data_IF_468272782827
#
_entry.id   IF_468272782827
#
_cell.length_a   1.000
_cell.length_b   1.000
_cell.length_c   1.000
_cell.angle_alpha   90.00
_cell.angle_beta   90.00
_cell.angle_gamma   90.00
#
_symmetry.space_group_name_H-M   'P 1'
#
loop_
_entity.id
_entity.type
_entity.pdbx_description
1 polymer ?
#
# COMPACT_ATOMS: atom_id res chain seq x y z
N UNK A 1 2.53 3.41 -9.99
CA UNK A 1 2.64 4.67 -9.79
C UNK A 1 1.97 4.91 -8.63
N UNK A 2 1.11 4.45 -8.09
CA UNK A 2 0.90 5.31 -6.60
C UNK A 2 1.68 5.06 -5.68
N UNK A 3 2.61 4.20 -5.40
CA UNK A 3 3.71 4.38 -4.24
C UNK A 3 4.97 5.29 -4.58
N UNK A 4 4.61 5.37 -6.07
CA UNK A 4 6.17 6.38 -6.60
C UNK A 4 5.45 8.03 -6.71
N UNK A 5 4.28 8.59 -6.81
CA UNK A 5 3.63 9.33 -7.10
C UNK A 5 2.86 9.91 -6.12
N UNK A 6 2.97 10.82 -5.05
CA UNK A 6 2.33 11.25 -3.93
C UNK A 6 1.14 11.87 -4.33
N UNK A 7 1.29 12.89 -5.63
CA UNK A 7 0.19 13.63 -5.80
C UNK A 7 -0.83 13.00 -6.53
N UNK A 8 -0.76 11.65 -6.92
CA UNK A 8 -1.44 10.73 -7.69
C UNK A 8 -2.61 10.89 -6.62
N UNK A 9 -4.34 11.34 -7.09
CA UNK A 9 -5.08 10.77 -6.75
C UNK A 9 -6.02 9.55 -6.38
N UNK A 10 -6.48 8.89 -5.62
CA UNK A 10 -7.44 8.14 -5.80
C UNK A 10 -8.31 7.72 -7.35
N UNK A 11 -8.85 8.98 -7.60
CA UNK A 11 -9.55 8.77 -8.65
C UNK A 11 -8.49 9.17 -9.63
N UNK A 12 -7.89 9.92 -9.77
CA UNK A 12 -6.24 9.52 -10.77
C UNK A 12 -6.00 8.22 -11.20
N UNK A 13 -6.01 7.42 -9.81
CA UNK A 13 -5.40 5.94 -10.59
C UNK A 13 -6.09 4.67 -10.80
N UNK A 14 -7.44 5.48 -10.59
CA UNK A 14 -8.96 4.01 -10.77
C UNK A 14 -9.13 4.95 -12.40
N UNK A 15 -8.81 5.81 -12.61
CA UNK A 15 -8.83 5.97 -14.36
C UNK A 15 -7.49 5.69 -15.40
N UNK A 16 -6.79 5.08 -14.38
CA UNK A 16 -5.44 4.42 -15.09
C UNK A 16 -5.17 3.15 -15.37
N UNK A 17 -6.89 2.75 -15.02
CA UNK A 17 -6.46 0.65 -15.43
C UNK A 17 -8.59 0.65 -15.57
N UNK A 18 -8.40 -0.53 -16.01
CA UNK A 18 -10.04 -0.90 -16.08
C UNK A 18 -10.47 -1.87 -14.92
N UNK A 19 -9.67 -1.82 -13.72
CA UNK A 19 -9.94 -2.31 -13.18
C UNK A 19 -10.92 -2.00 -12.31
N UNK A 20 -12.19 -2.46 -11.74
CA UNK A 20 -13.38 -2.17 -10.66
C UNK A 20 -12.39 -1.11 -9.54
N UNK A 21 -12.89 -0.15 -9.02
CA UNK A 21 -12.28 0.16 -7.50
C UNK A 21 -12.56 -0.47 -6.81
N UNK A 22 -13.16 -1.15 -6.24
CA UNK A 22 -13.21 -1.86 -4.97
C UNK A 22 -11.92 -3.18 -5.25
N UNK A 23 -11.46 -3.53 -6.58
CA UNK A 23 -10.60 -4.65 -6.70
C UNK A 23 -9.01 -4.20 -6.30
N UNK A 24 -9.10 -2.53 -6.86
CA UNK A 24 -8.26 -1.91 -6.41
C UNK A 24 -7.63 -2.09 -5.26
N UNK A 25 -8.74 -1.22 -4.17
CA UNK A 25 -8.84 -1.28 -3.17
C UNK A 25 -8.57 -2.58 -1.93
N UNK A 26 -8.99 -3.75 -2.60
CA UNK A 26 -9.05 -4.98 -2.05
C UNK A 26 -7.68 -5.33 -2.35
N UNK A 27 -6.86 -5.36 -3.28
CA UNK A 27 -5.48 -5.19 -3.94
C UNK A 27 -4.62 -4.51 -2.83
N UNK A 28 -5.03 -3.14 -2.48
CA UNK A 28 -3.94 -2.12 -1.75
C UNK A 28 -3.72 -3.07 -0.52
N UNK A 29 -5.67 -3.22 -0.17
CA UNK A 29 -5.62 -3.57 1.24
C UNK A 29 -5.04 -4.85 1.90
N UNK A 30 -5.18 -5.96 0.92
CA UNK A 30 -4.55 -7.29 0.95
C UNK A 30 -2.94 -7.21 1.08
N UNK A 31 -2.05 -6.02 0.02
CA UNK A 31 -0.86 -5.56 0.23
C UNK A 31 -0.52 -5.17 1.05
N UNK A 32 -1.18 -4.39 1.90
CA UNK A 32 -0.82 -3.29 2.94
C UNK A 32 -0.43 -4.74 4.48
N UNK A 33 -1.72 -5.30 4.15
CA UNK A 33 -1.76 -6.77 5.20
C UNK A 33 -0.63 -7.44 5.18
N UNK A 34 0.14 -8.23 3.67
CA UNK A 34 0.86 -9.11 3.76
C UNK A 34 2.15 -7.90 4.33
N UNK A 35 2.63 -6.43 3.90
CA UNK A 35 3.73 -6.27 4.18
C UNK A 35 4.05 -5.91 5.70
N UNK A 36 2.76 -5.96 6.52
CA UNK A 36 2.55 -5.79 7.79
C UNK A 36 3.24 -6.93 8.75
N UNK A 37 2.82 -8.41 7.94
CA UNK A 37 3.30 -9.48 8.34
C UNK A 37 5.21 -9.49 8.06
N UNK A 38 5.24 -8.87 6.76
CA UNK A 38 6.84 -8.73 6.50
C UNK A 38 7.64 -7.64 7.74
N UNK A 39 7.27 -6.57 7.60
CA UNK A 39 7.44 -5.66 9.07
C UNK A 39 7.72 -6.56 10.22
N UNK A 40 6.99 -7.34 10.80
CA UNK A 40 6.94 -8.22 11.84
C UNK A 40 8.53 -8.68 12.17
N UNK A 41 9.24 -9.11 10.90
CA UNK A 41 10.20 -10.09 10.53
C UNK A 41 11.39 -9.14 11.14
N UNK A 42 11.21 -8.08 12.15
CA UNK A 42 12.22 -7.14 11.85
C UNK A 42 13.42 -8.05 13.14
N UNK A 43 13.36 -8.44 13.93
CA UNK A 43 14.57 -9.60 14.71
C UNK A 43 15.28 -10.36 13.87
N UNK A 44 14.64 -10.99 12.56
CA UNK A 44 15.15 -11.58 11.48
C UNK A 44 16.21 -11.35 10.51
N UNK A 45 15.56 -10.17 10.12
CA UNK A 45 15.12 -9.25 8.77
C UNK A 45 15.22 -7.99 8.49
N UNK A 46 16.07 -7.13 9.66
CA UNK A 46 15.64 -6.08 10.15
C UNK A 46 15.33 -4.62 8.65
N UNK A 47 16.66 -5.12 7.81
CA UNK A 47 16.39 -4.33 6.61
C UNK A 47 15.13 -4.48 6.15
N UNK A 48 14.21 -5.50 5.65
CA UNK A 48 13.37 -5.82 4.69
C UNK A 48 12.22 -5.58 5.66
N UNK A 49 12.48 -6.02 7.39
CA UNK A 49 11.09 -4.45 7.64
C UNK A 49 11.27 -3.58 7.58
N UNK A 50 12.04 -2.61 7.15
CA UNK A 50 12.73 -1.10 7.36
C UNK A 50 11.98 -0.70 6.18
N UNK A 51 12.07 -1.19 4.78
CA UNK A 51 11.46 -0.93 3.80
C UNK A 51 9.75 -1.42 3.69
N UNK A 52 9.34 -2.62 4.60
CA UNK A 52 8.36 -2.56 4.23
C UNK A 52 7.00 -1.38 5.17
N UNK A 53 7.71 -1.22 5.90
CA UNK A 53 7.17 -0.11 6.87
C UNK A 53 7.15 0.51 6.30
N UNK A 54 8.58 1.56 5.65
CA UNK A 54 7.94 2.70 4.45
C UNK A 54 7.01 2.69 3.11
N UNK A 55 7.42 1.39 2.24
CA UNK A 55 6.31 0.77 1.44
C UNK A 55 4.82 1.04 2.33
N UNK A 56 4.59 0.54 3.23
CA UNK A 56 3.10 0.81 4.34
C UNK A 56 2.84 1.70 4.05
N UNK A 57 3.41 2.53 4.70
CA UNK A 57 3.34 4.70 4.56
C UNK A 57 3.06 5.46 3.44
N UNK A 58 3.71 4.84 2.31
CA UNK A 58 3.28 5.30 1.21
C UNK A 58 2.19 4.63 0.34
N UNK A 59 1.68 4.03 1.00
CA UNK A 59 0.43 2.94 0.19
C UNK A 59 -0.80 3.36 0.52
N UNK A 60 -0.65 4.06 2.30
CA UNK A 60 -1.75 4.28 3.12
C UNK A 60 -1.55 5.38 3.01
N UNK A 61 -2.96 5.91 2.20
CA UNK A 61 -3.44 7.49 1.61
C UNK A 61 -4.39 7.48 0.83
N UNK A 62 -5.24 8.42 1.50
CA UNK A 62 -6.72 8.94 0.66
C UNK A 62 -7.46 7.81 1.35
N UNK A 63 -8.47 6.95 0.71
CA UNK A 63 -9.50 5.75 1.22
C UNK A 63 -8.60 4.90 1.61
N UNK A 64 -7.18 4.57 1.82
CA UNK A 64 -6.30 3.74 2.68
C UNK A 64 -6.01 3.89 3.60
N UNK A 65 -6.22 5.03 4.24
CA UNK A 65 -5.99 5.30 5.43
C UNK A 65 -6.79 5.19 6.89
N UNK A 66 -8.18 4.81 6.39
CA UNK A 66 -9.27 4.47 7.48
C UNK A 66 -8.88 2.46 7.18
N UNK A 67 -8.11 1.84 6.72
CA UNK A 67 -7.48 0.75 6.97
C UNK A 67 -6.91 0.37 8.17
N UNK A 68 -7.38 -0.73 8.85
CA UNK A 68 -6.60 -1.22 10.22
C UNK A 68 -4.92 -1.00 10.26
#
# INVERSE_FOLDING_TARGET
RWVADPTLTWIGLCRLTTMAEGDIYRLLARTLEFLSQVQALKSTHPGLAGSASQAITLIRRGVLEELP
#
